data_IF_765309537473
#
_entry.id   IF_765309537473
#
_cell.length_a   1.000
_cell.length_b   1.000
_cell.length_c   1.000
_cell.angle_alpha   90.00
_cell.angle_beta   90.00
_cell.angle_gamma   90.00
#
_symmetry.space_group_name_H-M   'P 1'
#
loop_
_entity.id
_entity.type
_entity.pdbx_description
1 polymer ?
#
# COMPACT_ATOMS: atom_id res chain seq x y z
N UNK A 1 -8.92 -11.96 -5.46
CA UNK A 1 -7.87 -11.41 -5.88
C UNK A 1 -7.42 -10.60 -6.77
N UNK A 2 -6.79 -9.34 -7.10
CA UNK A 2 -6.06 -8.81 -8.08
C UNK A 2 -4.78 -8.98 -7.77
N UNK A 3 -4.47 -9.19 -8.77
CA UNK A 3 -2.43 -8.76 -9.15
C UNK A 3 -1.72 -8.18 -10.25
N UNK A 4 -1.67 -6.95 -10.03
CA UNK A 4 -1.17 -5.52 -10.61
C UNK A 4 0.55 -5.61 -11.21
N UNK A 5 0.89 -6.08 -12.50
CA UNK A 5 2.14 -6.17 -12.29
C UNK A 5 2.09 -4.54 -12.75
N UNK A 6 3.40 -3.70 -11.85
CA UNK A 6 3.97 -2.47 -11.94
C UNK A 6 5.48 -2.24 -12.24
N UNK A 7 5.46 -1.69 -13.50
CA UNK A 7 5.95 -1.97 -14.64
C UNK A 7 6.73 0.20 -14.84
N UNK A 8 5.75 0.64 -14.25
CA UNK A 8 5.80 2.43 -15.27
C UNK A 8 4.77 2.73 -14.42
N UNK A 9 5.08 4.25 -14.79
CA UNK A 9 4.01 5.24 -14.15
C UNK A 9 2.75 5.04 -14.63
N UNK A 10 2.09 4.64 -15.69
CA UNK A 10 1.18 4.03 -15.86
C UNK A 10 0.17 2.91 -15.22
N UNK A 11 1.37 2.17 -14.98
CA UNK A 11 0.69 1.50 -13.64
C UNK A 11 0.04 1.59 -12.41
N UNK A 12 0.38 2.85 -12.18
CA UNK A 12 0.16 3.20 -10.97
C UNK A 12 -1.66 3.35 -10.79
N UNK A 13 -1.89 4.22 -12.28
CA UNK A 13 -3.19 4.79 -12.26
C UNK A 13 -4.15 3.19 -12.59
N UNK A 14 -3.59 2.51 -12.94
CA UNK A 14 -3.86 1.21 -13.06
C UNK A 14 -4.44 0.24 -11.82
N UNK A 15 -3.29 0.34 -10.87
CA UNK A 15 -3.57 -0.16 -9.73
C UNK A 15 -4.37 0.89 -8.95
N UNK A 16 -4.73 2.52 -8.83
CA UNK A 16 -5.59 2.82 -8.24
C UNK A 16 -7.46 2.92 -8.64
N UNK A 17 -7.44 2.34 -9.67
CA UNK A 17 -8.42 1.87 -10.52
C UNK A 17 -9.29 0.60 -9.92
N UNK A 18 -8.56 -0.68 -9.52
CA UNK A 18 -8.15 -2.09 -9.05
C UNK A 18 -8.59 -1.90 -7.94
N UNK A 19 -8.01 -0.52 -7.23
CA UNK A 19 -8.25 -0.47 -5.53
C UNK A 19 -9.42 0.69 -5.21
N UNK A 20 -10.37 1.18 -5.97
CA UNK A 20 -11.11 1.78 -5.98
C UNK A 20 -12.47 0.80 -6.29
N UNK A 21 -12.15 -0.41 -7.06
CA UNK A 21 -12.98 -1.15 -7.10
C UNK A 21 -12.90 -2.68 -5.89
N UNK A 22 -12.03 -2.13 -5.54
CA UNK A 22 -11.90 -3.48 -3.80
C UNK A 22 -12.33 -2.89 -3.13
N UNK A 23 -12.64 -1.79 -2.97
CA UNK A 23 -13.08 -0.67 -1.62
C UNK A 23 -14.87 -0.70 -2.35
N UNK A 24 -14.98 -0.35 -3.25
CA UNK A 24 -16.37 -0.81 -3.55
C UNK A 24 -17.03 -2.38 -3.03
N UNK A 25 -15.92 -3.55 -3.55
CA UNK A 25 -16.49 -4.78 -3.40
C UNK A 25 -16.42 -4.82 -1.95
N UNK A 26 -15.84 -4.22 -0.72
CA UNK A 26 -16.02 -4.33 0.55
C UNK A 26 -16.35 -3.28 1.78
N UNK A 27 -17.59 -2.37 0.60
CA UNK A 27 -18.47 -1.52 0.92
C UNK A 27 -17.76 -0.53 1.65
N UNK A 28 -16.49 0.32 1.80
CA UNK A 28 -15.88 0.91 1.88
C UNK A 28 -16.55 2.38 1.79
N UNK A 29 -16.64 3.07 2.79
CA UNK A 29 -17.12 4.64 3.06
C UNK A 29 -15.82 5.59 2.25
N UNK A 30 -16.46 6.89 2.11
CA UNK A 30 -15.18 7.66 1.39
C UNK A 30 -14.02 7.75 1.87
N UNK A 31 -13.80 7.57 3.26
CA UNK A 31 -12.57 8.04 3.73
C UNK A 31 -11.90 6.98 3.91
N UNK A 32 -12.72 5.15 3.67
CA UNK A 32 -11.95 4.24 4.03
C UNK A 32 -11.34 4.26 2.18
N UNK A 33 -11.91 4.03 1.42
CA UNK A 33 -11.84 4.19 0.10
C UNK A 33 -10.48 5.13 -0.12
N UNK A 34 -10.61 6.20 0.24
CA UNK A 34 -9.28 7.09 0.07
C UNK A 34 -7.93 6.67 0.53
N UNK A 35 -8.40 6.30 2.08
CA UNK A 35 -6.75 5.78 2.49
C UNK A 35 -6.35 4.58 1.85
N UNK A 36 -7.53 3.65 1.29
CA UNK A 36 -6.78 2.74 0.14
C UNK A 36 -6.18 3.07 -0.85
N UNK A 37 -6.72 4.00 -1.65
CA UNK A 37 -6.07 4.23 -3.06
C UNK A 37 -5.29 4.93 -2.77
N UNK A 38 -4.81 5.59 -1.82
CA UNK A 38 -3.33 6.68 -1.52
C UNK A 38 -2.20 5.72 -1.46
N UNK A 39 -2.90 4.87 -0.45
CA UNK A 39 -1.53 3.73 0.19
C UNK A 39 -1.33 2.70 -1.61
N UNK A 40 -2.43 2.20 -2.13
CA UNK A 40 -2.11 2.07 -3.47
C UNK A 40 -1.05 2.38 -4.53
N UNK A 41 -1.23 3.93 -4.07
CA UNK A 41 -0.59 4.24 -5.41
C UNK A 41 0.93 4.86 -4.91
N UNK A 42 1.15 4.94 -3.71
CA UNK A 42 2.03 5.02 -2.99
C UNK A 42 3.04 4.31 -2.92
N UNK A 43 2.17 2.51 -2.95
CA UNK A 43 3.29 1.36 -2.86
C UNK A 43 3.45 1.19 -4.39
N UNK A 44 3.15 1.67 -5.42
CA UNK A 44 3.12 1.59 -6.78
C UNK A 44 3.99 2.39 -6.96
N UNK A 45 4.02 3.79 -6.73
CA UNK A 45 4.89 4.51 -6.90
C UNK A 45 6.70 3.83 -6.50
N UNK A 46 6.54 3.48 -5.34
CA UNK A 46 7.47 3.12 -4.31
C UNK A 46 8.55 1.82 -5.50
N UNK A 47 7.29 1.47 -6.32
CA UNK A 47 7.85 0.37 -7.17
C UNK A 47 8.96 0.47 -8.33
N UNK A 48 8.32 1.78 -9.23
CA UNK A 48 8.42 2.55 -9.90
C UNK A 48 9.83 2.70 -9.57
N UNK A 49 10.15 3.41 -8.74
CA UNK A 49 11.14 4.76 -8.38
C UNK A 49 12.35 3.83 -7.71
N UNK A 50 12.10 2.90 -7.19
CA UNK A 50 13.39 2.02 -6.52
C UNK A 50 13.91 1.30 -6.76
N UNK A 51 12.66 0.29 -7.48
CA UNK A 51 13.04 -1.02 -7.95
C UNK A 51 12.40 -1.28 -9.49
N UNK A 52 11.79 -0.48 -10.23
CA UNK A 52 11.78 -0.59 -11.46
C UNK A 52 10.08 -1.54 -12.18
N UNK A 53 10.09 -2.45 -11.20
CA UNK A 53 9.86 -3.53 -11.63
C UNK A 53 9.45 -4.34 -9.72
N UNK A 54 7.83 -4.58 -10.16
CA UNK A 54 6.84 -5.57 -9.10
C UNK A 54 5.86 -5.35 -9.38
N UNK A 55 4.82 -5.91 -8.48
CA UNK A 55 3.51 -6.68 -8.13
C UNK A 55 2.73 -6.16 -7.23
N UNK A 56 1.64 -5.93 -7.15
CA UNK A 56 0.89 -5.68 -6.29
C UNK A 56 0.10 -5.90 -6.23
N UNK A 57 -0.50 -7.09 -4.95
CA UNK A 57 -1.49 -8.05 -4.60
C UNK A 57 -2.87 -7.27 -4.22
N UNK A 58 -4.19 -7.43 -4.00
CA UNK A 58 -4.92 -6.73 -3.80
C UNK A 58 -6.07 -7.94 -3.22
N UNK A 59 -6.38 -8.18 -1.78
CA UNK A 59 -6.91 -8.97 -1.71
C UNK A 59 -8.25 -8.31 -0.45
N UNK A 60 -9.79 -8.99 -1.19
CA UNK A 60 -10.70 -7.74 -0.78
C UNK A 60 -11.38 -9.53 0.60
N UNK A 61 -11.34 -9.08 1.97
CA UNK A 61 -11.61 -10.36 3.11
C UNK A 61 -13.16 -9.44 2.89
N UNK A 62 -14.48 -10.22 2.37
CA UNK A 62 -15.44 -9.59 2.55
C UNK A 62 -16.24 -9.15 3.99
N UNK A 63 -16.69 -8.26 3.86
CA UNK A 63 -17.15 -7.87 5.75
C UNK A 63 -16.07 -7.70 6.55
N UNK A 64 -14.46 -7.22 6.20
CA UNK A 64 -13.69 -7.49 7.07
C UNK A 64 -12.43 -6.00 6.61
N UNK A 65 -12.63 -6.33 5.11
CA UNK A 65 -11.72 -5.78 4.80
C UNK A 65 -10.80 -5.68 3.67
N UNK A 66 -9.10 -4.77 2.79
CA UNK A 66 -8.34 -4.63 1.96
C UNK A 66 -6.66 -5.08 2.21
N UNK A 67 -6.83 -6.15 1.72
CA UNK A 67 -5.40 -6.42 2.15
C UNK A 67 -4.11 -6.15 0.97
N UNK A 68 -3.30 -5.30 0.89
CA UNK A 68 -2.60 -5.01 0.27
C UNK A 68 -0.77 -5.84 0.29
N UNK A 69 -0.58 -6.26 -0.44
CA UNK A 69 0.45 -6.65 -0.49
C UNK A 69 1.93 -6.61 -1.95
N UNK A 70 2.39 -5.51 -1.16
CA UNK A 70 3.39 -4.89 -2.91
C UNK A 70 5.01 -5.89 -2.99
N UNK A 71 5.23 -6.16 -3.66
CA UNK A 71 6.70 -7.27 -3.94
C UNK A 71 7.41 -6.70 -4.84
N UNK A 72 8.26 -6.32 -4.93
CA UNK A 72 9.50 -6.01 -5.65
C UNK A 72 10.67 -6.85 -5.01
N UNK A 73 11.68 -6.95 -6.23
CA UNK A 73 12.93 -7.69 -6.06
C UNK A 73 14.13 -6.82 -6.55
N UNK A 74 13.83 -5.41 -6.28
CA UNK A 74 14.74 -3.96 -6.48
C UNK A 74 15.55 -4.27 -5.44
N UNK A 75 16.84 -3.01 -5.16
CA UNK A 75 17.74 -3.05 -3.99
C UNK A 75 17.42 -3.26 -2.69
N UNK A 76 16.34 -3.38 -2.21
CA UNK A 76 15.89 -2.91 -0.87
C UNK A 76 15.83 -1.61 -0.30
N UNK A 77 15.58 -1.54 0.91
CA UNK A 77 15.53 -0.03 1.60
C UNK A 77 16.34 -0.52 2.73
N UNK A 78 17.70 0.30 3.19
CA UNK A 78 18.75 -0.10 3.87
C UNK A 78 18.09 0.11 5.52
N UNK A 79 16.97 1.00 5.34
CA UNK A 79 16.83 1.89 7.06
C UNK A 79 15.68 2.26 6.72
N UNK A 80 14.52 0.22 6.60
CA UNK A 80 12.86 1.26 6.43
C UNK A 80 12.28 1.68 8.03
N UNK A 81 13.28 1.26 9.37
CA UNK A 81 12.31 2.07 10.45
C UNK A 81 12.82 3.26 10.40
N UNK A 82 13.74 3.92 10.05
CA UNK A 82 14.60 5.38 9.90
C UNK A 82 13.36 6.06 9.13
N UNK A 83 13.28 5.71 7.51
CA UNK A 83 12.29 6.15 6.79
C UNK A 83 11.34 6.70 7.50
N UNK A 84 10.61 5.64 8.31
CA UNK A 84 9.28 5.74 8.65
C UNK A 84 8.96 6.33 9.88
N UNK A 85 10.73 6.60 10.80
CA UNK A 85 10.39 7.47 11.67
C UNK A 85 10.86 8.80 11.10
N UNK A 86 11.49 9.08 10.56
CA UNK A 86 12.19 10.11 10.38
C UNK A 86 11.37 11.13 8.96
N UNK A 87 10.00 10.85 8.55
CA UNK A 87 9.17 11.47 7.54
C UNK A 87 10.19 11.77 5.98
N UNK A 88 11.19 10.78 5.87
CA UNK A 88 11.56 11.65 4.80
C UNK A 88 10.73 11.92 4.09
N UNK A 89 10.80 12.77 2.99
CA UNK A 89 10.20 13.11 2.14
C UNK A 89 9.93 12.10 0.79
N UNK A 90 9.09 11.97 0.00
CA UNK A 90 9.01 10.87 -0.80
C UNK A 90 8.96 11.40 -2.23
N UNK A 91 10.02 10.31 -2.63
CA UNK A 91 10.94 10.94 -4.02
C UNK A 91 9.54 10.52 -5.16
N UNK A 92 8.04 9.71 -4.93
CA UNK A 92 6.84 10.20 -5.92
C UNK A 92 6.45 10.93 -5.51
N UNK A 93 6.55 12.13 -5.15
CA UNK A 93 5.58 13.09 -5.27
C UNK A 93 4.49 13.78 -4.56
N UNK A 94 4.10 12.86 -3.92
CA UNK A 94 3.29 13.46 -2.97
C UNK A 94 3.69 13.19 -1.88
N UNK A 95 4.66 13.23 -1.02
CA UNK A 95 5.11 13.77 -0.21
C UNK A 95 4.66 12.26 1.29
N UNK A 96 4.06 11.80 0.91
CA UNK A 96 3.42 10.48 2.03
C UNK A 96 4.54 9.37 2.32
N UNK A 97 5.17 9.11 1.10
CA UNK A 97 6.00 7.80 1.52
C UNK A 97 5.40 6.75 2.12
N UNK A 98 6.16 5.92 2.31
CA UNK A 98 5.95 4.63 3.45
C UNK A 98 5.39 5.04 4.90
N UNK A 99 5.94 6.23 5.18
CA UNK A 99 5.35 6.49 6.51
C UNK A 99 4.10 6.96 6.35
N UNK A 100 3.50 7.79 5.33
CA UNK A 100 2.35 8.14 5.21
C UNK A 100 1.58 6.73 4.87
N UNK A 101 1.73 5.80 4.33
CA UNK A 101 1.16 4.51 4.12
C UNK A 101 1.21 3.92 5.56
N UNK A 102 1.76 3.76 5.95
CA UNK A 102 1.51 3.64 8.07
C UNK A 102 0.13 3.84 8.43
N UNK A 103 0.33 5.34 8.85
CA UNK A 103 -0.45 6.17 9.00
C UNK A 103 -1.75 5.82 8.69
N UNK A 104 -2.29 5.71 7.51
CA UNK A 104 -3.47 5.64 6.72
C UNK A 104 -4.41 4.71 6.57
N UNK A 105 -3.04 3.14 7.20
CA UNK A 105 -3.83 1.87 6.91
C UNK A 105 -3.59 1.39 8.23
N UNK A 106 -4.95 0.30 8.69
CA UNK A 106 -4.92 -0.18 9.93
C UNK A 106 -3.83 -1.15 10.15
N UNK A 107 -3.60 -2.22 9.44
CA UNK A 107 -1.84 -2.44 9.83
C UNK A 107 -0.98 -2.58 8.72
N UNK A 108 0.50 -2.64 9.20
CA UNK A 108 1.48 -2.14 8.22
C UNK A 108 2.89 -3.23 8.65
N UNK A 109 3.44 -3.53 8.02
CA UNK A 109 4.41 -4.83 7.86
C UNK A 109 5.20 -4.43 6.62
N UNK A 110 6.60 -3.60 6.89
CA UNK A 110 7.52 -3.94 5.79
C UNK A 110 8.94 -4.77 5.89
N UNK A 111 8.94 -5.27 4.84
CA UNK A 111 10.11 -6.40 4.82
C UNK A 111 11.34 -6.12 3.75
N UNK A 112 12.64 -6.01 4.28
CA UNK A 112 13.50 -5.77 2.91
C UNK A 112 14.82 -5.79 3.11
N UNK A 113 15.21 -6.18 2.11
CA UNK A 113 17.26 -6.53 2.00
C UNK A 113 17.40 -6.89 0.83
N UNK A 114 19.17 -5.92 0.69
CA UNK A 114 19.78 -5.84 -0.03
C UNK A 114 19.86 -7.16 -1.17
N UNK A 115 19.07 -8.33 -1.08
CA UNK A 115 18.88 -9.45 -1.40
C UNK A 115 17.80 -9.88 -2.17
N UNK A 116 16.82 -9.59 -1.35
CA UNK A 116 15.61 -10.25 -1.70
C UNK A 116 14.58 -9.15 -2.15
N UNK A 117 15.36 -7.63 -2.02
CA UNK A 117 13.94 -6.72 -2.67
C UNK A 117 13.22 -6.24 -0.97
N UNK A 118 11.83 -5.56 -1.49
CA UNK A 118 10.99 -5.22 -0.45
C UNK A 118 9.76 -5.73 -0.81
N UNK A 119 9.01 -6.19 0.15
CA UNK A 119 8.09 -6.62 0.80
C UNK A 119 7.00 -5.91 1.41
N UNK A 120 6.40 -5.34 1.32
CA UNK A 120 4.91 -4.45 2.04
C UNK A 120 3.65 -4.79 2.06
N UNK A 121 3.22 -5.05 3.37
CA UNK A 121 1.87 -5.51 3.45
C UNK A 121 1.11 -4.69 4.41
N UNK A 122 -0.22 -4.31 4.00
CA UNK A 122 -0.89 -3.30 4.39
C UNK A 122 -2.36 -3.44 4.29
N UNK A 123 -2.84 -3.16 5.87
CA UNK A 123 -4.77 -3.70 5.48
C UNK A 123 -5.49 -2.50 6.01
N UNK A 124 -6.57 -2.34 5.48
CA UNK A 124 -7.52 -1.17 5.69
C UNK A 124 -8.71 -1.96 6.00
N UNK A 125 -8.91 -1.71 7.58
CA UNK A 125 -10.62 -2.68 8.05
C UNK A 125 -11.44 -2.08 7.57
N UNK A 126 -12.78 -2.56 7.70
CA UNK A 126 -14.05 -2.05 7.22
C UNK A 126 -14.72 -0.85 8.50
N UNK A 127 -14.14 -1.37 9.64
CA UNK A 127 -14.68 -1.22 10.35
C UNK A 127 -13.37 -0.71 11.57
N UNK A 128 -13.78 0.39 11.51
CA UNK A 128 -12.42 0.96 12.93
C UNK A 128 -12.67 0.60 14.26
N UNK A 129 -12.38 -0.36 14.41
CA UNK A 129 -13.29 -0.31 15.64
C UNK A 129 -13.54 -0.94 16.01
N UNK A 130 -13.52 0.00 15.77
CA UNK A 130 -13.56 0.13 15.71
C UNK A 130 -14.35 -0.93 16.23
N UNK A 131 -13.54 -0.53 16.63
CA UNK A 131 -13.79 -1.03 17.25
C UNK A 131 -14.39 -1.47 17.81
N UNK A 132 -14.51 -1.43 17.61
CA UNK A 132 -14.69 -1.69 18.27
C UNK A 132 -15.31 -1.12 18.46
N UNK A 133 -15.69 -0.30 18.58
CA UNK A 133 -16.38 -0.71 18.54
C UNK A 133 -17.21 -1.40 19.07
N UNK A 134 -17.22 -1.46 18.95
CA UNK A 134 -18.14 -2.39 18.82
C UNK A 134 -17.96 -3.11 19.25
N UNK A 135 -17.56 -2.87 19.50
CA UNK A 135 -18.02 -3.16 19.28
C UNK A 135 -18.21 -3.16 19.30
#
# INVERSE_FOLDING_TARGET
MYRIVIMREDDVYLASSIGKRAADECRFNKSQQTKLVVSIMELARNIVFYAGKGEIFIKVIPSFGVEITAIDQGPGISNPEEILKNKVPSKTGLGLGLSGVKRLMDEFEIISSSTTGTKVRAVKWLHEGKTGSFG
#
